data_IF_128829476920
#
_entry.id   IF_128829476920
#
_cell.length_a   1.000
_cell.length_b   1.000
_cell.length_c   1.000
_cell.angle_alpha   90.00
_cell.angle_beta   90.00
_cell.angle_gamma   90.00
#
_symmetry.space_group_name_H-M   'P 1'
#
loop_
_entity.id
_entity.type
_entity.pdbx_description
1 polymer ?
#
# COMPACT_ATOMS: atom_id res chain seq x y z
N UNK A 1 28.56 -44.72 49.92
CA UNK A 1 27.18 -44.30 50.12
C UNK A 1 26.76 -42.97 50.78
N UNK A 2 26.33 -42.11 50.12
CA UNK A 2 25.97 -41.61 48.59
C UNK A 2 25.87 -39.99 48.20
N UNK A 3 26.63 -39.41 47.74
CA UNK A 3 26.49 -38.27 47.80
C UNK A 3 26.76 -37.39 46.48
N UNK A 4 26.01 -38.13 45.39
CA UNK A 4 25.85 -37.80 43.97
C UNK A 4 24.54 -37.40 43.66
N UNK A 5 23.66 -36.76 44.22
CA UNK A 5 22.47 -36.34 43.67
C UNK A 5 21.94 -34.46 43.29
N UNK A 6 23.23 -33.91 43.41
CA UNK A 6 23.17 -32.28 43.09
C UNK A 6 23.91 -31.68 42.40
N UNK A 7 23.90 -32.68 41.12
CA UNK A 7 24.41 -32.25 39.79
C UNK A 7 23.34 -32.07 38.61
N UNK A 8 22.46 -31.33 38.38
CA UNK A 8 21.77 -30.95 37.07
C UNK A 8 20.73 -30.50 37.08
N UNK A 9 20.51 -29.46 37.68
CA UNK A 9 19.19 -28.59 36.89
C UNK A 9 20.11 -27.04 36.71
N UNK A 10 20.49 -27.37 35.58
CA UNK A 10 21.19 -26.18 34.86
C UNK A 10 20.04 -25.73 33.71
N UNK A 11 18.96 -25.18 34.39
CA UNK A 11 18.09 -25.01 32.96
C UNK A 11 18.61 -23.92 32.17
N UNK A 12 18.26 -24.82 31.03
CA UNK A 12 18.89 -23.88 29.51
C UNK A 12 17.98 -23.15 29.58
N UNK A 13 18.41 -21.54 29.87
CA UNK A 13 17.54 -20.59 29.59
C UNK A 13 17.19 -20.17 28.08
N UNK A 14 16.34 -20.89 28.03
CA UNK A 14 16.15 -20.92 26.30
C UNK A 14 15.54 -19.49 26.22
N UNK A 15 16.62 -18.34 25.80
CA UNK A 15 16.00 -17.37 25.09
C UNK A 15 14.85 -16.88 24.36
N UNK A 16 13.29 -17.06 24.71
CA UNK A 16 12.40 -16.72 23.58
C UNK A 16 13.16 -15.96 23.00
N UNK A 17 13.06 -16.12 21.92
CA UNK A 17 13.50 -14.72 20.20
C UNK A 17 12.21 -13.90 20.57
N UNK A 18 12.26 -12.65 21.09
CA UNK A 18 11.64 -11.69 21.10
C UNK A 18 10.70 -11.37 19.89
N UNK A 19 10.16 -11.76 18.87
CA UNK A 19 9.92 -11.55 17.59
C UNK A 19 9.25 -9.88 17.58
N UNK A 20 9.55 -8.97 16.75
CA UNK A 20 8.75 -7.62 16.85
C UNK A 20 8.44 -7.79 15.19
N UNK A 21 6.91 -7.39 14.80
CA UNK A 21 6.39 -7.00 13.71
C UNK A 21 7.09 -5.90 13.58
N UNK A 22 7.03 -5.21 12.14
CA UNK A 22 7.07 -4.02 11.56
C UNK A 22 5.69 -3.50 11.56
N UNK A 23 4.99 -2.70 12.45
CA UNK A 23 3.79 -1.83 12.40
C UNK A 23 4.12 -0.32 11.99
N UNK A 24 5.18 0.25 11.72
CA UNK A 24 5.59 1.77 11.31
C UNK A 24 4.67 1.70 9.92
N UNK A 25 5.13 0.75 9.38
CA UNK A 25 4.48 0.74 7.83
C UNK A 25 3.33 0.59 7.60
N UNK A 26 2.57 -0.13 8.27
CA UNK A 26 1.03 -0.82 8.49
C UNK A 26 0.46 0.93 8.57
N UNK A 27 1.06 1.00 9.83
CA UNK A 27 0.15 2.84 10.03
C UNK A 27 1.09 3.91 9.01
N UNK A 28 1.42 3.72 8.26
CA UNK A 28 1.75 4.50 7.14
C UNK A 28 0.90 4.25 5.93
N UNK A 29 1.00 3.37 5.65
CA UNK A 29 -0.23 3.09 5.02
C UNK A 29 -1.86 3.31 5.43
N UNK A 30 -2.11 2.84 6.43
CA UNK A 30 -3.48 3.53 7.34
C UNK A 30 -3.47 4.67 7.13
N UNK A 31 -2.87 5.84 7.53
CA UNK A 31 -2.71 7.40 7.46
C UNK A 31 -3.34 7.21 6.02
N UNK A 32 -2.54 6.83 5.08
CA UNK A 32 -2.73 7.58 3.27
C UNK A 32 -3.70 6.75 3.20
N UNK A 33 -4.31 5.57 3.35
CA UNK A 33 -5.86 5.36 3.23
C UNK A 33 -7.08 6.32 3.32
N UNK A 34 -7.01 6.08 4.41
CA UNK A 34 -7.50 7.78 5.66
C UNK A 34 -7.69 8.75 4.62
N UNK A 35 -6.32 9.62 4.78
CA UNK A 35 -5.89 10.67 3.34
C UNK A 35 -6.86 10.58 2.36
N UNK A 36 -6.29 9.32 1.64
CA UNK A 36 -6.65 9.20 0.17
C UNK A 36 -8.14 8.92 0.02
N UNK A 37 -8.51 8.22 0.91
CA UNK A 37 -10.34 8.10 1.27
C UNK A 37 -10.94 9.27 1.32
N UNK A 38 -10.59 10.19 2.50
CA UNK A 38 -11.28 11.61 2.09
C UNK A 38 -10.82 12.29 0.74
N UNK A 39 -9.86 12.57 0.23
CA UNK A 39 -9.44 12.93 -1.29
C UNK A 39 -10.61 12.50 -2.17
N UNK A 40 -10.29 11.43 -2.49
CA UNK A 40 -11.01 10.56 -3.51
C UNK A 40 -12.53 10.64 -3.66
N UNK A 41 -13.44 10.57 -2.13
CA UNK A 41 -14.36 10.57 -2.32
C UNK A 41 -15.47 12.36 -2.17
N UNK A 42 -14.56 13.47 -1.76
CA UNK A 42 -14.57 14.49 -2.11
C UNK A 42 -14.59 14.85 -3.49
N UNK A 43 -13.24 14.60 -4.54
CA UNK A 43 -13.74 14.55 -5.90
C UNK A 43 -14.29 13.99 -6.53
N UNK A 44 -15.09 12.92 -6.16
CA UNK A 44 -16.42 12.07 -6.65
C UNK A 44 -17.55 13.05 -5.93
N UNK A 45 -17.25 13.47 -5.19
CA UNK A 45 -18.88 14.42 -4.51
C UNK A 45 -18.87 15.95 -5.67
N UNK A 46 -17.63 16.44 -5.79
CA UNK A 46 -17.75 17.53 -6.48
C UNK A 46 -17.47 16.94 -8.22
N UNK A 47 -17.34 15.59 -8.44
CA UNK A 47 -17.84 15.41 -9.85
C UNK A 47 -19.04 15.35 -9.93
N UNK A 48 -20.05 14.61 -9.13
CA UNK A 48 -21.26 14.15 -9.08
C UNK A 48 -22.31 15.75 -9.09
N UNK A 49 -21.63 16.96 -7.98
CA UNK A 49 -22.45 18.14 -8.15
C UNK A 49 -22.04 18.23 -9.73
N UNK A 50 -20.86 18.55 -10.38
CA UNK A 50 -20.62 19.26 -11.77
C UNK A 50 -21.51 18.35 -12.69
N UNK A 51 -22.51 17.20 -12.25
CA UNK A 51 -23.13 17.02 -13.68
C UNK A 51 -24.84 17.13 -12.94
N UNK A 52 -25.19 17.74 -11.53
CA UNK A 52 -26.51 18.54 -11.82
C UNK A 52 -26.03 20.26 -11.86
N UNK A 53 -24.91 20.49 -11.59
CA UNK A 53 -24.99 22.15 -11.47
C UNK A 53 -23.85 22.62 -12.57
N UNK A 54 -23.64 22.09 -13.83
CA UNK A 54 -22.62 22.50 -14.81
C UNK A 54 -21.67 23.65 -14.70
N UNK A 55 -22.66 25.04 -13.47
CA UNK A 55 -21.74 26.16 -13.22
C UNK A 55 -19.96 25.40 -12.43
N UNK A 56 -20.58 24.64 -11.80
CA UNK A 56 -19.00 24.25 -11.10
C UNK A 56 -17.93 23.20 -12.21
N UNK A 57 -17.97 23.37 -13.29
CA UNK A 57 -16.83 23.15 -13.85
C UNK A 57 -16.09 23.93 -13.65
N UNK A 58 -16.09 25.22 -13.37
CA UNK A 58 -16.12 26.81 -13.13
C UNK A 58 -15.03 27.35 -14.93
N UNK A 59 -15.30 27.32 -15.86
CA UNK A 59 -14.55 27.44 -17.21
C UNK A 59 -13.42 27.46 -17.19
N UNK A 60 -12.54 26.54 -16.21
CA UNK A 60 -10.81 26.13 -16.62
C UNK A 60 -11.06 24.38 -16.78
N UNK A 61 -9.73 24.29 -17.69
CA UNK A 61 -9.57 22.83 -18.19
C UNK A 61 -9.63 21.69 -17.68
N UNK A 62 -8.97 22.22 -16.15
CA UNK A 62 -8.43 21.24 -15.34
C UNK A 62 -9.61 21.02 -14.46
N UNK A 63 -10.33 21.54 -14.14
CA UNK A 63 -11.94 21.15 -13.19
C UNK A 63 -13.13 20.55 -14.12
N UNK A 64 -12.94 20.69 -15.40
CA UNK A 64 -13.95 19.97 -15.59
C UNK A 64 -14.58 18.90 -15.78
N UNK A 65 -15.66 17.97 -15.50
CA UNK A 65 -15.82 16.46 -15.58
C UNK A 65 -15.12 15.73 -15.94
N UNK A 66 -15.03 16.17 -17.22
CA UNK A 66 -14.11 15.02 -18.44
C UNK A 66 -12.91 14.49 -17.41
N UNK A 67 -12.06 15.80 -16.97
CA UNK A 67 -10.75 15.45 -16.27
C UNK A 67 -10.72 15.00 -14.71
N UNK A 68 -11.79 15.72 -14.06
CA UNK A 68 -12.17 15.43 -12.97
C UNK A 68 -12.92 13.78 -12.80
N UNK A 69 -13.11 13.23 -13.51
CA UNK A 69 -13.31 11.80 -13.28
C UNK A 69 -12.27 11.04 -13.02
N UNK A 70 -11.39 11.01 -14.07
CA UNK A 70 -10.49 10.07 -14.05
C UNK A 70 -9.46 9.86 -12.94
N UNK A 71 -9.56 11.62 -12.48
CA UNK A 71 -9.16 11.51 -11.45
C UNK A 71 -9.49 10.95 -9.78
N UNK A 72 -10.29 11.23 -9.72
CA UNK A 72 -11.88 10.32 -8.82
C UNK A 72 -11.43 9.24 -8.46
N UNK A 73 -11.53 8.61 -10.27
CA UNK A 73 -11.47 7.07 -10.26
C UNK A 73 -10.29 6.31 -10.20
N UNK A 74 -9.39 7.42 -10.45
CA UNK A 74 -7.71 6.75 -10.06
C UNK A 74 -7.48 6.86 -8.84
N UNK A 75 -8.08 8.01 -7.54
CA UNK A 75 -8.13 8.59 -6.65
C UNK A 75 -8.30 7.30 -5.61
N UNK A 76 -9.62 7.10 -5.97
CA UNK A 76 -10.57 5.91 -5.24
C UNK A 76 -10.00 4.49 -5.02
N UNK A 77 -9.57 3.69 -6.56
CA UNK A 77 -9.05 2.66 -6.77
C UNK A 77 -7.58 2.74 -6.28
N UNK A 78 -6.55 3.16 -6.97
CA UNK A 78 -5.15 3.29 -6.22
C UNK A 78 -5.29 3.69 -5.61
N UNK A 79 -5.26 4.82 -5.18
CA UNK A 79 -4.83 5.76 -3.82
C UNK A 79 -5.65 5.01 -2.53
N UNK A 80 -6.91 4.90 -2.49
CA UNK A 80 -7.48 4.79 -1.24
C UNK A 80 -7.85 2.91 -1.16
N UNK A 81 -8.08 2.53 -2.19
CA UNK A 81 -8.55 0.97 -2.03
C UNK A 81 -6.91 1.14 -2.24
N UNK A 82 -6.11 1.10 -2.85
CA UNK A 82 -4.80 -0.18 -3.64
C UNK A 82 -3.70 0.57 -1.74
N UNK A 83 -4.28 1.76 -1.31
CA UNK A 83 -3.14 1.82 0.09
C UNK A 83 -3.84 0.78 1.59
N UNK A 84 -4.97 0.93 1.19
CA UNK A 84 -6.17 -0.64 1.92
C UNK A 84 -5.42 -2.06 2.03
N UNK A 85 -5.43 -2.40 0.66
CA UNK A 85 -4.78 -3.63 0.31
C UNK A 85 -3.30 -3.29 0.71
N UNK A 86 -2.52 -2.53 0.54
CA UNK A 86 -0.94 -2.64 0.99
C UNK A 86 -0.93 -2.56 2.59
N UNK A 87 -1.80 -1.67 3.50
CA UNK A 87 -2.28 -2.00 4.99
C UNK A 87 -2.14 -3.07 4.88
N UNK A 88 -3.37 -4.37 4.59
CA UNK A 88 -3.63 -5.15 5.07
C UNK A 88 -2.33 -6.57 4.38
N UNK A 89 -1.93 -6.24 3.51
CA UNK A 89 -0.57 -7.15 2.99
C UNK A 89 0.05 -6.93 4.14
N UNK A 90 0.95 -5.61 4.45
CA UNK A 90 1.85 -5.75 5.06
C UNK A 90 1.72 -6.39 6.75
N UNK A 91 0.15 -6.08 7.04
CA UNK A 91 -0.42 -6.32 8.67
C UNK A 91 -0.37 -7.69 8.45
N UNK A 92 -1.65 -8.47 7.48
CA UNK A 92 -1.24 -10.41 7.65
C UNK A 92 -0.36 -10.63 7.50
N UNK A 93 0.82 -10.29 6.54
CA UNK A 93 1.71 -11.34 5.89
C UNK A 93 2.73 -11.68 7.19
N UNK A 94 2.86 -10.79 7.43
CA UNK A 94 4.18 -10.88 9.18
C UNK A 94 3.64 -12.17 10.16
N UNK A 95 2.44 -11.64 10.14
CA UNK A 95 1.36 -12.67 11.29
C UNK A 95 1.25 -13.77 10.87
N UNK A 96 1.00 -14.18 9.43
CA UNK A 96 0.61 -15.54 9.03
C UNK A 96 1.68 -16.11 8.73
N UNK A 97 2.60 -15.79 8.23
CA UNK A 97 3.88 -16.68 8.12
C UNK A 97 4.52 -16.49 9.31
N UNK A 98 4.66 -15.63 10.16
CA UNK A 98 5.42 -15.52 11.83
C UNK A 98 6.88 -15.45 11.17
N UNK A 99 7.04 -14.55 10.25
CA UNK A 99 7.96 -13.95 9.84
C UNK A 99 7.82 -12.39 9.65
N UNK A 100 8.93 -11.54 9.56
CA UNK A 100 9.38 -10.19 9.99
C UNK A 100 9.23 -10.04 7.68
N UNK A 101 8.77 -8.51 7.63
CA UNK A 101 9.35 -8.22 6.33
C UNK A 101 10.64 -8.42 5.76
N UNK A 102 10.49 -9.21 4.63
CA UNK A 102 12.35 -9.55 4.05
C UNK A 102 13.25 -8.29 3.78
N UNK A 103 12.61 -6.92 4.01
CA UNK A 103 13.72 -5.94 3.74
C UNK A 103 12.41 -4.75 4.22
N UNK A 104 12.93 -4.19 5.11
CA UNK A 104 12.54 -2.39 5.86
C UNK A 104 12.43 -1.32 4.73
N UNK A 105 13.65 -1.41 4.05
CA UNK A 105 14.40 -0.23 2.86
C UNK A 105 13.37 -0.61 1.83
N UNK A 106 12.88 -1.64 1.37
CA UNK A 106 11.84 -2.43 0.30
C UNK A 106 10.67 -1.64 0.49
N UNK A 107 10.68 -1.86 1.92
CA UNK A 107 8.87 -1.83 2.49
C UNK A 107 8.94 0.09 2.19
N UNK A 108 9.71 1.09 2.62
CA UNK A 108 9.82 2.20 2.53
C UNK A 108 9.88 2.54 1.32
N UNK A 109 10.25 2.13 0.42
CA UNK A 109 10.71 2.60 -0.91
C UNK A 109 9.60 2.08 -1.78
N UNK A 110 8.58 1.03 -1.61
CA UNK A 110 7.17 1.13 -2.05
C UNK A 110 5.98 1.93 -1.43
N UNK A 111 6.52 1.83 -0.36
CA UNK A 111 5.44 3.44 0.14
C UNK A 111 5.44 5.16 -0.32
N UNK A 112 6.81 5.42 -0.16
CA UNK A 112 7.05 6.48 -0.67
C UNK A 112 6.97 6.52 -2.59
N UNK A 113 7.36 5.49 -3.29
CA UNK A 113 6.74 5.56 -4.61
C UNK A 113 5.21 5.33 -4.86
N UNK A 114 4.90 4.48 -4.04
CA UNK A 114 3.45 4.63 -4.73
C UNK A 114 2.83 6.29 -4.15
N UNK A 115 2.99 6.56 -3.27
CA UNK A 115 2.53 7.84 -2.99
C UNK A 115 2.84 9.21 -4.18
N UNK A 116 4.43 9.00 -4.19
CA UNK A 116 4.73 9.52 -5.80
C UNK A 116 3.99 9.26 -6.73
N UNK A 117 3.58 8.24 -7.25
CA UNK A 117 3.04 7.65 -8.35
C UNK A 117 1.76 8.60 -8.55
N UNK A 118 0.79 8.30 -7.31
CA UNK A 118 -0.31 8.54 -6.87
C UNK A 118 -0.68 10.50 -6.62
N UNK A 119 0.25 11.37 -6.61
CA UNK A 119 0.54 12.49 -6.79
C UNK A 119 0.50 12.98 -8.50
N UNK A 120 2.06 12.31 -8.97
CA UNK A 120 1.99 12.36 -10.70
C UNK A 120 0.48 12.03 -11.13
N UNK A 121 -0.22 11.00 -10.57
CA UNK A 121 -1.46 10.77 -11.34
C UNK A 121 -2.66 11.77 -11.37
N UNK A 122 -2.54 12.56 -10.25
CA UNK A 122 -3.63 13.59 -9.73
C UNK A 122 -2.93 14.61 -10.67
N UNK A 123 -1.57 15.10 -10.60
CA UNK A 123 -1.36 16.41 -11.79
C UNK A 123 -1.30 16.03 -13.13
N UNK A 124 -0.76 15.09 -13.31
CA UNK A 124 -0.64 14.68 -14.93
C UNK A 124 -2.17 14.63 -15.35
N UNK A 125 -2.94 13.94 -14.59
CA UNK A 125 -4.76 13.62 -15.32
C UNK A 125 -5.43 15.29 -15.04
N UNK A 126 -5.35 16.51 -14.20
CA UNK A 126 -5.69 17.53 -14.41
C UNK A 126 -4.96 18.21 -15.11
N UNK A 127 -4.12 18.30 -15.77
CA UNK A 127 -3.06 18.83 -17.08
C UNK A 127 -4.08 18.13 -18.09
N UNK A 128 -4.70 16.87 -18.10
CA UNK A 128 -5.27 16.54 -19.08
C UNK A 128 -4.12 14.69 -19.90
N UNK A 129 -3.25 14.61 -19.84
CA UNK A 129 -2.58 13.41 -20.13
C UNK A 129 -2.95 12.53 -19.55
N UNK A 130 -4.00 11.85 -20.36
CA UNK A 130 -4.03 10.39 -20.42
C UNK A 130 -4.35 9.46 -21.75
N UNK A 131 -4.72 8.43 -21.60
CA UNK A 131 -4.44 7.41 -22.53
C UNK A 131 -6.33 7.47 -23.16
N UNK A 132 -6.72 7.79 -21.91
CA UNK A 132 -8.61 7.47 -22.32
C UNK A 132 -9.04 6.12 -21.83
N UNK A 133 -8.01 5.29 -21.88
CA UNK A 133 -8.48 3.82 -21.12
C UNK A 133 -8.85 3.66 -19.88
N UNK A 134 -10.26 3.21 -19.54
CA UNK A 134 -10.72 3.21 -18.15
C UNK A 134 -9.35 2.34 -17.44
N UNK A 135 -9.05 2.86 -15.69
CA UNK A 135 -8.69 1.79 -14.75
C UNK A 135 -7.51 2.06 -15.65
N UNK A 136 -6.44 2.40 -16.67
CA UNK A 136 -5.37 2.56 -17.40
C UNK A 136 -4.75 3.59 -17.86
N UNK A 137 -5.76 5.03 -16.90
CA UNK A 137 -5.58 6.58 -17.92
C UNK A 137 -4.28 7.26 -17.85
N UNK A 138 -3.21 6.81 -17.22
CA UNK A 138 -1.65 7.39 -16.83
C UNK A 138 -0.99 7.05 -18.28
N UNK A 139 0.02 7.49 -18.48
CA UNK A 139 0.82 8.17 -19.26
C UNK A 139 1.82 7.07 -19.15
N UNK A 140 2.44 6.55 -20.17
CA UNK A 140 3.33 5.11 -20.17
C UNK A 140 4.53 5.76 -19.06
N UNK A 141 5.07 6.66 -19.19
CA UNK A 141 5.88 7.01 -18.17
C UNK A 141 5.69 6.39 -16.64
N UNK A 142 4.25 6.99 -16.19
CA UNK A 142 3.44 6.60 -14.94
C UNK A 142 3.78 4.75 -14.77
N UNK A 143 3.15 3.98 -15.81
CA UNK A 143 2.84 3.10 -16.23
C UNK A 143 4.47 2.06 -15.92
N UNK A 144 5.34 2.75 -16.05
CA UNK A 144 6.94 1.90 -16.28
C UNK A 144 7.18 2.32 -14.27
N UNK A 145 7.23 3.66 -13.93
CA UNK A 145 7.11 3.57 -12.24
C UNK A 145 6.35 2.69 -11.14
N UNK A 146 5.02 2.86 -12.07
CA UNK A 146 4.41 1.62 -11.07
C UNK A 146 4.65 0.11 -11.37
N UNK A 147 4.74 -0.56 -12.24
CA UNK A 147 5.49 -1.57 -12.62
C UNK A 147 6.65 -1.73 -11.60
N UNK A 148 8.03 -0.52 -11.59
CA UNK A 148 8.93 -0.76 -10.70
C UNK A 148 8.71 -1.30 -9.64
N UNK A 149 7.98 -0.17 -9.03
CA UNK A 149 7.21 -0.21 -7.78
C UNK A 149 6.43 -1.73 -7.15
N UNK A 150 5.77 -2.02 -7.68
CA UNK A 150 4.89 -3.19 -8.09
C UNK A 150 6.07 -4.87 -8.03
N UNK A 151 6.99 -4.47 -8.53
CA UNK A 151 8.27 -5.52 -8.39
C UNK A 151 8.89 -5.49 -7.12
N UNK A 152 9.46 -3.92 -6.48
CA UNK A 152 9.83 -3.73 -5.30
C UNK A 152 9.16 -4.58 -4.31
N UNK A 153 7.42 -4.36 -4.22
CA UNK A 153 6.27 -4.88 -3.46
C UNK A 153 6.89 -6.30 -3.46
N UNK A 154 6.74 -6.92 -5.07
CA UNK A 154 6.31 -8.71 -4.69
C UNK A 154 7.78 -9.12 -4.33
N UNK A 155 9.10 -8.60 -4.66
CA UNK A 155 10.61 -8.88 -4.09
C UNK A 155 10.16 -9.14 -2.57
N UNK A 156 9.57 -7.93 -2.23
CA UNK A 156 9.57 -7.97 -0.31
C UNK A 156 8.24 -9.07 0.09
N UNK A 157 7.52 -9.08 -0.32
CA UNK A 157 6.17 -9.64 -0.34
C UNK A 157 6.55 -11.12 -0.08
N UNK A 158 7.08 -12.08 -1.62
CA UNK A 158 8.07 -13.30 -1.89
C UNK A 158 8.98 -13.26 -0.89
N UNK A 159 9.95 -12.68 -1.02
CA UNK A 159 11.38 -12.86 0.14
C UNK A 159 10.75 -12.97 1.61
N UNK A 160 9.63 -12.52 2.04
CA UNK A 160 8.81 -12.91 3.10
C UNK A 160 8.87 -14.17 3.24
N UNK A 161 7.42 -14.41 2.46
CA UNK A 161 7.50 -15.62 2.50
C UNK A 161 8.02 -16.97 2.68
N UNK A 162 9.61 -17.08 1.62
CA UNK A 162 10.07 -18.00 1.27
C UNK A 162 11.35 -17.96 3.19
N UNK A 163 10.70 -17.25 3.79
CA UNK A 163 11.55 -17.16 4.96
C UNK A 163 10.11 -17.24 6.36
N UNK A 164 9.66 -17.88 5.72
CA UNK A 164 8.31 -18.00 6.56
C UNK A 164 8.53 -19.30 7.18
N UNK A 165 8.01 -19.52 9.17
CA UNK A 165 7.78 -20.15 9.85
C UNK A 165 6.80 -21.48 10.01
N UNK A 166 5.96 -20.79 9.26
CA UNK A 166 4.40 -21.76 8.82
C UNK A 166 4.80 -23.23 7.51
N UNK A 167 4.66 -23.84 7.69
CA UNK A 167 4.36 -25.16 6.52
C UNK A 167 3.94 -24.86 5.43
N UNK A 168 2.31 -24.79 6.09
CA UNK A 168 1.31 -23.85 4.61
C UNK A 168 1.35 -23.03 4.91
N UNK A 169 0.56 -22.61 3.72
CA UNK A 169 0.01 -20.94 3.52
C UNK A 169 -1.18 -20.68 3.74
N UNK A 170 -1.93 -19.75 4.34
CA UNK A 170 -3.11 -19.27 4.75
C UNK A 170 -3.48 -18.59 3.52
N UNK A 171 -5.03 -18.60 3.18
CA UNK A 171 -5.65 -18.84 1.94
C UNK A 171 -6.38 -17.39 2.32
N UNK A 172 -6.53 -16.81 2.88
CA UNK A 172 -7.68 -15.73 3.39
C UNK A 172 -7.35 -14.50 3.67
#
# INVERSE_FOLDING_TARGET
MSNASQQSLHGHDVALDKFYYDNKIVKWFAYATIFWGLVGMTVGLLAAFQLVFPVLNLGVAETTFGRVRPVHTNAVIFAFVGNGIFMGVYYSLQRLVKARMFNDFLSKLHFWGWQLIIVLAAVTLLAGYTTGKEYAELEWPLDIMITLVWVVFGINMFGTIIKRRERHLYVA
#
